data_IF_474049836252
#
_entry.id   IF_474049836252
#
_cell.length_a   1.000
_cell.length_b   1.000
_cell.length_c   1.000
_cell.angle_alpha   90.00
_cell.angle_beta   90.00
_cell.angle_gamma   90.00
#
_symmetry.space_group_name_H-M   'P 1'
#
loop_
_entity.id
_entity.type
_entity.pdbx_description
1 polymer ?
#
# COMPACT_ATOMS: atom_id res chain seq x y z
N UNK A 1 -4.91 29.68 -3.71
CA UNK A 1 -6.23 29.45 -4.24
C UNK A 1 -6.42 28.35 -3.02
N UNK A 2 -7.80 28.81 -2.95
CA UNK A 2 -7.92 27.28 -1.95
C UNK A 2 -8.53 25.99 -3.10
N UNK A 3 -7.28 25.03 -2.64
CA UNK A 3 -7.77 24.14 -3.41
C UNK A 3 -8.23 23.10 -2.27
N UNK A 4 -9.61 22.01 -2.76
CA UNK A 4 -9.87 21.14 -2.17
C UNK A 4 -8.48 19.72 -2.14
N UNK A 5 -7.97 19.67 -2.73
CA UNK A 5 -6.99 18.39 -2.92
C UNK A 5 -5.98 18.81 -1.56
N UNK A 6 -5.61 17.43 -1.18
CA UNK A 6 -4.82 17.18 -0.10
C UNK A 6 -3.76 16.28 -0.31
N UNK A 7 -3.98 15.64 -1.25
CA UNK A 7 -3.06 14.67 -2.14
C UNK A 7 -3.00 15.78 -3.49
N UNK A 8 -1.63 16.13 -4.00
CA UNK A 8 -1.55 16.74 -5.33
C UNK A 8 -0.74 15.79 -6.10
N UNK A 9 0.25 15.17 -5.80
CA UNK A 9 1.09 14.27 -6.51
C UNK A 9 2.15 14.54 -7.05
N UNK A 10 2.50 15.82 -6.36
CA UNK A 10 4.05 16.78 -6.69
C UNK A 10 5.11 15.97 -5.49
N UNK A 11 5.44 15.19 -5.10
CA UNK A 11 6.05 14.25 -4.16
C UNK A 11 6.37 15.36 -2.90
N UNK A 12 5.75 16.65 -2.96
CA UNK A 12 6.41 17.26 -1.51
C UNK A 12 5.82 17.14 -0.31
N UNK A 13 6.57 16.74 0.50
CA UNK A 13 5.88 16.05 2.31
C UNK A 13 5.58 17.67 2.49
N UNK A 14 4.16 17.23 2.57
CA UNK A 14 3.80 18.73 3.40
C UNK A 14 2.21 17.86 4.09
N UNK A 15 2.28 18.63 5.34
CA UNK A 15 0.40 18.55 6.20
C UNK A 15 -0.43 18.42 5.99
N UNK A 16 -0.53 18.45 4.71
CA UNK A 16 -2.26 18.71 4.33
C UNK A 16 -3.31 18.10 4.64
N UNK A 17 -2.91 16.73 5.26
CA UNK A 17 -3.48 15.89 5.72
C UNK A 17 -4.20 16.39 7.29
N UNK A 18 -3.75 17.76 7.59
CA UNK A 18 -4.58 18.50 8.84
C UNK A 18 -5.64 18.93 8.70
N UNK A 19 -5.22 19.30 7.35
CA UNK A 19 -7.10 20.00 6.78
C UNK A 19 -8.18 18.98 5.96
N UNK A 20 -7.91 17.64 6.54
CA UNK A 20 -8.73 16.88 5.97
C UNK A 20 -10.37 17.00 7.01
N UNK A 21 -11.14 17.96 6.53
CA UNK A 21 -12.44 17.66 7.13
C UNK A 21 -13.20 16.27 7.65
N UNK A 22 -13.87 16.48 8.70
CA UNK A 22 -14.34 15.76 9.42
C UNK A 22 -15.06 14.67 8.02
N UNK A 23 -15.28 13.21 9.12
CA UNK A 23 -15.76 12.37 7.60
C UNK A 23 -17.42 12.83 7.41
N UNK A 24 -17.84 12.40 6.40
CA UNK A 24 -19.47 12.53 6.22
C UNK A 24 -20.28 11.88 7.60
N UNK A 25 -21.62 12.34 8.30
CA UNK A 25 -21.92 11.33 8.65
C UNK A 25 -22.33 10.77 9.33
N UNK A 26 -22.63 9.45 7.55
CA UNK A 26 -22.36 8.06 7.59
C UNK A 26 -21.21 7.49 7.73
N UNK A 27 -20.47 7.84 8.32
CA UNK A 27 -18.65 7.40 8.24
C UNK A 27 -17.99 7.78 9.43
N UNK A 28 -18.98 8.32 10.16
CA UNK A 28 -18.39 8.71 11.31
C UNK A 28 -18.50 7.23 12.69
N UNK A 29 -16.85 6.94 12.95
CA UNK A 29 -16.15 6.43 13.50
C UNK A 29 -16.11 6.90 15.03
N UNK A 30 -17.04 6.32 15.99
CA UNK A 30 -17.04 6.97 17.08
C UNK A 30 -17.42 6.23 18.44
N UNK A 31 -16.95 6.49 19.53
CA UNK A 31 -16.88 5.54 21.22
C UNK A 31 -15.62 4.49 21.13
N UNK A 32 -14.46 5.50 20.88
CA UNK A 32 -12.66 5.43 21.19
C UNK A 32 -12.67 7.10 22.51
N UNK A 33 -12.51 6.05 23.01
CA UNK A 33 -11.51 7.09 24.31
C UNK A 33 -10.40 8.07 23.90
N UNK A 34 -10.51 9.17 24.39
CA UNK A 34 -9.48 10.17 23.58
C UNK A 34 -7.85 9.72 24.22
N UNK A 35 -7.91 9.55 25.47
CA UNK A 35 -6.74 8.69 26.03
C UNK A 35 -6.12 8.00 25.46
N UNK A 36 -6.92 6.57 24.79
CA UNK A 36 -6.70 5.48 24.47
C UNK A 36 -5.67 6.20 22.82
N UNK A 37 -6.30 6.75 22.21
CA UNK A 37 -5.73 7.71 20.97
C UNK A 37 -4.45 8.28 21.02
N UNK A 38 -4.26 9.26 22.19
CA UNK A 38 -3.65 10.01 22.63
C UNK A 38 -1.93 8.94 22.78
N UNK A 39 -2.85 7.93 23.94
CA UNK A 39 -1.14 6.51 24.03
C UNK A 39 -1.26 6.52 22.79
N UNK A 40 -1.74 5.57 22.00
CA UNK A 40 -1.05 5.12 20.51
C UNK A 40 -0.49 5.97 19.74
N UNK A 41 -1.31 7.29 19.45
CA UNK A 41 -0.42 8.58 18.88
C UNK A 41 1.06 8.79 19.79
N UNK A 42 0.92 8.54 20.86
CA UNK A 42 2.62 8.77 21.40
C UNK A 42 3.08 7.75 21.36
N UNK A 43 3.21 6.56 21.47
CA UNK A 43 3.93 5.49 20.48
C UNK A 43 4.38 5.13 18.92
N UNK A 44 3.11 5.79 18.25
CA UNK A 44 3.70 5.99 16.65
C UNK A 44 4.81 7.39 16.64
N UNK A 45 4.26 8.14 17.51
CA UNK A 45 5.37 9.27 17.09
C UNK A 45 6.82 8.62 17.25
N UNK A 46 6.69 7.74 18.66
CA UNK A 46 8.10 7.70 19.22
C UNK A 46 8.90 6.33 18.04
N UNK A 47 8.18 5.69 17.62
CA UNK A 47 8.70 4.57 16.20
C UNK A 47 8.59 5.65 15.23
N UNK A 48 8.32 6.24 15.06
CA UNK A 48 8.58 7.38 14.04
C UNK A 48 10.25 8.15 13.85
N UNK A 49 10.28 8.30 15.12
CA UNK A 49 11.80 8.91 15.18
C UNK A 49 12.79 7.95 14.96
N UNK A 50 12.70 6.55 15.35
CA UNK A 50 13.68 5.86 15.67
C UNK A 50 13.97 5.33 13.64
N UNK A 51 12.93 5.82 13.20
CA UNK A 51 13.12 5.23 11.42
C UNK A 51 14.15 5.79 10.82
N UNK A 52 15.33 5.37 9.89
CA UNK A 52 15.95 5.48 9.06
C UNK A 52 15.04 7.04 8.39
N UNK A 53 16.35 7.93 8.13
CA UNK A 53 16.34 8.98 7.54
C UNK A 53 15.38 8.41 5.57
N UNK A 54 16.00 7.64 5.23
CA UNK A 54 15.74 7.66 3.62
C UNK A 54 14.78 5.60 3.94
N UNK A 55 14.30 5.26 4.24
CA UNK A 55 13.56 3.97 4.05
C UNK A 55 13.22 3.55 2.24
N UNK A 56 13.03 2.48 2.34
CA UNK A 56 12.67 2.02 1.04
C UNK A 56 11.39 2.41 0.74
N UNK A 57 10.47 2.31 1.61
CA UNK A 57 9.16 3.22 1.14
C UNK A 57 9.01 4.44 0.97
N UNK A 58 9.93 5.38 1.54
CA UNK A 58 9.86 6.44 1.36
C UNK A 58 10.65 7.01 -0.46
N UNK A 59 11.61 5.88 -0.43
CA UNK A 59 12.26 6.06 -1.68
C UNK A 59 11.59 5.62 -3.51
N UNK A 60 10.58 4.35 -2.67
CA UNK A 60 9.36 4.49 -3.63
C UNK A 60 8.32 5.05 -3.46
N UNK A 61 8.05 6.13 -2.87
CA UNK A 61 7.09 7.15 -2.51
C UNK A 61 7.55 8.48 -3.39
N UNK A 62 8.99 8.66 -3.42
CA UNK A 62 9.62 9.80 -3.81
C UNK A 62 10.18 9.48 -5.31
N UNK A 63 10.05 8.58 -6.17
CA UNK A 63 10.52 8.05 -6.91
C UNK A 63 9.22 7.90 -7.89
N UNK A 64 7.98 7.95 -7.66
CA UNK A 64 6.75 7.40 -8.21
C UNK A 64 6.07 8.50 -8.54
N UNK A 65 5.31 8.80 -10.14
CA UNK A 65 5.16 10.00 -11.07
C UNK A 65 3.35 8.72 -11.52
N UNK A 66 3.01 10.06 -11.30
CA UNK A 66 1.49 9.87 -12.26
C UNK A 66 1.88 10.44 -13.49
N UNK A 67 1.85 9.33 -14.40
CA UNK A 67 2.15 9.59 -15.71
C UNK A 67 1.19 9.52 -16.73
N UNK A 68 0.47 10.72 -17.35
CA UNK A 68 -0.14 10.39 -18.78
C UNK A 68 -0.14 11.63 -19.03
N UNK A 69 -0.06 11.75 -20.24
CA UNK A 69 -0.01 12.80 -21.39
C UNK A 69 -1.08 13.43 -21.34
N UNK A 70 -2.25 13.01 -21.13
CA UNK A 70 -3.31 14.20 -20.37
C UNK A 70 -3.82 14.52 -19.07
N UNK A 71 -3.65 15.38 -18.84
CA UNK A 71 -3.84 16.46 -17.58
C UNK A 71 -4.55 16.09 -17.20
N UNK A 72 -6.09 15.81 -17.84
CA UNK A 72 -7.28 15.41 -17.39
C UNK A 72 -7.01 13.64 -16.59
N UNK A 73 -5.98 12.61 -16.69
CA UNK A 73 -6.02 11.55 -16.86
C UNK A 73 -5.14 11.81 -15.24
N UNK A 74 -4.18 12.52 -15.17
CA UNK A 74 -3.27 12.64 -14.05
C UNK A 74 -4.46 14.01 -13.24
N UNK A 75 -4.90 14.06 -13.40
CA UNK A 75 -6.19 14.92 -12.57
C UNK A 75 -6.79 13.74 -12.01
N UNK A 76 -7.38 13.08 -12.32
CA UNK A 76 -8.68 11.82 -12.11
C UNK A 76 -7.94 10.86 -10.99
N UNK A 77 -6.92 10.62 -11.58
CA UNK A 77 -5.62 9.83 -10.29
C UNK A 77 -5.86 10.21 -8.81
N UNK A 78 -5.35 12.53 -8.90
CA UNK A 78 -5.07 12.88 -7.98
C UNK A 78 -6.77 13.15 -7.09
N UNK A 79 -7.98 13.48 -7.67
CA UNK A 79 -9.29 13.80 -7.50
C UNK A 79 -9.73 12.30 -6.50
N UNK A 80 -9.05 11.20 -7.43
CA UNK A 80 -10.08 10.05 -6.80
C UNK A 80 -9.15 9.85 -5.16
N UNK A 81 -7.72 9.76 -5.27
CA UNK A 81 -7.45 9.52 -4.21
C UNK A 81 -7.73 10.77 -2.88
N UNK A 82 -7.86 11.96 -3.54
CA UNK A 82 -8.54 12.90 -2.33
C UNK A 82 -9.66 12.20 -1.88
N UNK A 83 -11.19 12.32 -3.31
CA UNK A 83 -12.64 11.49 -2.84
C UNK A 83 -12.39 9.96 -1.68
N UNK A 84 -11.20 9.04 -2.09
CA UNK A 84 -10.55 8.07 -0.78
C UNK A 84 -10.67 8.66 0.40
N UNK A 85 -9.96 9.54 0.11
CA UNK A 85 -9.67 10.22 2.04
C UNK A 85 -10.86 11.30 2.02
N UNK A 86 -11.66 11.66 2.10
CA UNK A 86 -12.95 12.63 2.33
C UNK A 86 -13.79 11.66 2.29
N UNK A 87 -14.16 10.80 1.63
CA UNK A 87 -15.61 10.19 1.72
C UNK A 87 -14.97 8.91 3.25
N UNK A 88 -13.86 8.48 3.25
CA UNK A 88 -13.02 7.59 4.19
C UNK A 88 -13.43 6.29 3.70
N UNK A 89 -13.55 6.11 2.30
CA UNK A 89 -13.46 4.85 0.82
C UNK A 89 -12.37 4.19 0.73
N UNK A 90 -12.69 2.89 0.95
CA UNK A 90 -11.49 1.92 0.47
C UNK A 90 -11.54 2.47 -1.23
N UNK A 91 -10.25 2.57 -1.84
CA UNK A 91 -9.47 2.38 -3.02
C UNK A 91 -9.34 1.74 -4.11
N UNK A 92 -10.15 1.07 -4.79
CA UNK A 92 -9.63 -0.26 -6.01
C UNK A 92 -8.99 0.63 -6.78
N UNK A 93 -7.75 0.18 -6.90
CA UNK A 93 -7.16 0.62 -8.19
C UNK A 93 -6.66 -0.31 -9.35
N UNK A 94 -7.19 -0.34 -10.70
CA UNK A 94 -7.19 -1.34 -11.66
C UNK A 94 -6.44 -1.04 -12.80
N UNK A 95 -5.71 -2.00 -13.14
CA UNK A 95 -4.88 -1.30 -14.29
C UNK A 95 -3.92 -2.48 -14.77
N UNK A 96 -3.21 -2.64 -15.94
CA UNK A 96 -2.74 -4.23 -16.42
C UNK A 96 -0.75 -3.38 -15.36
N UNK A 97 -0.29 -4.76 -15.11
CA UNK A 97 1.29 -4.81 -14.71
C UNK A 97 2.01 -3.24 -14.95
N UNK A 98 2.74 -3.20 -14.01
CA UNK A 98 3.85 -2.77 -14.20
C UNK A 98 3.02 -0.43 -14.28
N UNK A 99 2.12 -0.39 -14.12
CA UNK A 99 1.41 1.00 -14.59
C UNK A 99 1.16 2.09 -12.79
N UNK A 100 2.23 1.17 -12.06
CA UNK A 100 2.06 1.86 -10.76
C UNK A 100 1.47 2.02 -9.61
N UNK A 101 -0.07 0.93 -10.30
CA UNK A 101 -0.94 0.75 -9.06
C UNK A 101 -0.08 0.65 -7.21
N UNK A 102 0.18 -0.22 -7.13
CA UNK A 102 1.02 -0.60 -5.71
C UNK A 102 1.96 1.07 -5.26
N UNK A 103 2.70 1.86 -6.17
CA UNK A 103 3.51 2.71 -5.73
C UNK A 103 2.70 3.85 -5.57
N UNK A 104 1.52 3.82 -5.79
CA UNK A 104 0.40 4.96 -5.51
C UNK A 104 0.42 5.23 -3.76
N UNK A 105 -0.11 3.51 -3.75
CA UNK A 105 0.32 4.05 -2.19
C UNK A 105 1.12 4.44 -1.08
N UNK A 106 2.52 4.40 -1.48
CA UNK A 106 3.64 4.31 -1.21
C UNK A 106 4.15 6.62 -1.07
N UNK A 107 3.18 6.46 -2.57
CA UNK A 107 3.52 8.31 -2.70
C UNK A 107 2.52 9.01 -2.15
N UNK A 108 1.46 8.68 -1.56
CA UNK A 108 0.27 8.91 -0.78
C UNK A 108 1.07 9.16 0.44
N UNK A 109 1.86 7.80 1.11
CA UNK A 109 1.71 8.39 2.25
C UNK A 109 2.73 8.66 2.64
N UNK A 110 3.73 8.66 1.79
CA UNK A 110 5.13 9.63 1.31
C UNK A 110 4.43 11.64 1.73
N UNK A 111 3.75 12.23 0.38
CA UNK A 111 3.16 13.38 0.40
C UNK A 111 2.77 13.53 1.46
N UNK A 112 1.71 12.84 2.41
CA UNK A 112 1.25 12.88 3.15
C UNK A 112 1.51 12.76 4.32
N UNK A 113 2.93 12.66 5.01
CA UNK A 113 3.65 12.15 6.29
C UNK A 113 2.79 10.92 6.65
N UNK A 114 2.38 10.24 6.53
CA UNK A 114 1.36 9.13 6.98
C UNK A 114 2.22 7.92 7.26
N UNK A 115 3.42 8.21 7.57
CA UNK A 115 4.49 7.44 8.00
C UNK A 115 4.72 5.71 6.92
N UNK A 116 5.06 4.40 7.18
CA UNK A 116 5.15 3.28 6.74
C UNK A 116 4.08 2.88 6.06
N UNK A 117 3.89 2.85 5.10
CA UNK A 117 2.61 1.81 4.40
C UNK A 117 2.62 0.47 4.94
N UNK A 118 1.24 -0.22 5.41
CA UNK A 118 0.74 -1.66 6.00
C UNK A 118 0.56 -2.27 4.25
N UNK A 119 1.67 -2.77 3.99
CA UNK A 119 1.51 -3.67 2.93
C UNK A 119 0.77 -5.33 3.45
N UNK A 120 -0.25 -5.36 2.98
CA UNK A 120 -0.93 -6.91 2.61
C UNK A 120 -1.45 -7.75 1.51
N UNK A 121 0.48 -8.54 1.05
CA UNK A 121 0.34 -9.19 -0.17
C UNK A 121 -0.77 -10.20 -0.07
N UNK A 122 -1.54 -10.65 -0.95
CA UNK A 122 -2.63 -11.48 -0.98
C UNK A 122 -2.36 -12.43 -1.73
N UNK A 123 -2.37 -13.48 -1.49
CA UNK A 123 -2.56 -15.07 -2.16
C UNK A 123 -3.80 -15.90 -2.17
N UNK A 124 -3.72 -17.18 -2.68
CA UNK A 124 -5.12 -17.34 -2.92
C UNK A 124 -5.32 -18.26 -1.46
N UNK A 125 -4.75 -18.43 -0.92
CA UNK A 125 -4.76 -18.79 1.10
C UNK A 125 -4.96 -17.45 2.10
N UNK A 126 -5.04 -16.47 1.57
CA UNK A 126 -5.08 -15.31 2.35
C UNK A 126 -6.73 -15.36 3.04
N UNK A 127 -6.68 -15.27 4.09
CA UNK A 127 -7.73 -15.24 5.02
C UNK A 127 -8.11 -13.91 5.52
N UNK A 128 -9.58 -13.01 5.51
CA UNK A 128 -9.87 -12.08 6.42
C UNK A 128 -8.55 -12.06 7.97
N UNK A 129 -8.60 -13.25 8.31
CA UNK A 129 -8.10 -13.66 9.84
C UNK A 129 -6.75 -13.09 9.93
N UNK A 130 -5.95 -13.58 8.80
CA UNK A 130 -4.50 -13.03 8.58
C UNK A 130 -4.28 -11.42 8.51
N UNK A 131 -5.49 -10.67 8.19
CA UNK A 131 -4.94 -9.24 7.88
C UNK A 131 -5.33 -8.81 9.21
N UNK A 132 -6.47 -9.60 9.75
CA UNK A 132 -6.73 -8.91 11.23
C UNK A 132 -5.16 -8.94 12.39
N UNK A 133 -5.49 -10.29 12.73
CA UNK A 133 -4.54 -10.75 13.58
C UNK A 133 -4.11 -12.15 13.71
N UNK A 134 -2.83 -12.20 14.09
CA UNK A 134 -2.62 -14.04 14.47
C UNK A 134 -2.28 -14.01 16.45
N UNK A 135 -2.84 -15.45 16.60
CA UNK A 135 -2.82 -15.44 17.79
C UNK A 135 -2.10 -17.03 18.30
N UNK A 136 -0.72 -16.89 18.56
CA UNK A 136 -0.06 -17.85 18.96
C UNK A 136 -0.03 -18.65 20.39
N UNK A 137 -1.25 -19.64 19.82
CA UNK A 137 -1.72 -20.53 21.25
C UNK A 137 -0.90 -21.44 21.24
N UNK A 138 0.16 -21.98 20.46
CA UNK A 138 1.00 -23.21 20.72
C UNK A 138 2.24 -22.56 21.64
N UNK A 139 2.58 -21.34 21.00
CA UNK A 139 3.80 -20.95 22.15
C UNK A 139 2.93 -20.42 23.50
N UNK A 140 1.70 -19.92 23.87
CA UNK A 140 1.45 -19.98 24.74
C UNK A 140 1.28 -21.37 26.08
N UNK A 141 1.02 -22.47 25.39
CA UNK A 141 0.93 -23.90 25.70
C UNK A 141 2.30 -24.36 26.34
N UNK A 142 3.07 -23.74 25.12
CA UNK A 142 4.53 -23.99 25.75
C UNK A 142 4.94 -23.69 27.10
N UNK A 143 4.53 -21.90 26.85
CA UNK A 143 5.35 -21.37 27.83
C UNK A 143 4.59 -21.33 29.35
N UNK A 144 3.01 -21.86 29.36
CA UNK A 144 2.39 -22.72 30.91
C UNK A 144 3.27 -23.87 30.95
N UNK A 145 3.28 -24.60 29.74
CA UNK A 145 4.03 -26.05 30.58
C UNK A 145 5.80 -26.40 31.13
N UNK A 146 6.04 -24.61 30.39
CA UNK A 146 7.49 -24.46 31.17
C UNK A 146 7.54 -23.79 32.23
N UNK A 147 6.15 -23.76 33.04
CA UNK A 147 6.22 -23.28 34.37
C UNK A 147 5.71 -21.21 34.31
N UNK A 148 5.75 -20.66 33.34
CA UNK A 148 5.05 -19.10 32.99
C UNK A 148 3.65 -18.77 33.27
N UNK A 149 3.53 -18.18 34.84
CA UNK A 149 2.10 -18.17 34.94
C UNK A 149 1.73 -16.74 34.84
N UNK A 150 2.79 -15.99 33.57
CA UNK A 150 2.18 -14.94 33.45
C UNK A 150 0.62 -15.11 32.56
N UNK A 151 -0.24 -14.23 32.86
CA UNK A 151 -1.33 -13.87 32.56
C UNK A 151 -1.28 -13.26 31.40
N UNK A 152 -0.27 -12.33 30.85
CA UNK A 152 -0.12 -11.64 29.65
C UNK A 152 -0.36 -12.46 28.44
N UNK A 153 -1.81 -12.34 28.14
CA UNK A 153 -2.34 -12.89 26.80
C UNK A 153 -1.77 -12.72 25.16
N UNK A 154 -1.55 -11.03 26.09
CA UNK A 154 -1.25 -10.36 24.86
C UNK A 154 -0.07 -10.39 23.80
N UNK A 155 0.68 -11.12 24.84
CA UNK A 155 2.47 -11.80 24.27
C UNK A 155 2.23 -12.42 23.04
N UNK A 156 1.08 -13.17 23.18
CA UNK A 156 1.06 -14.03 21.80
C UNK A 156 -0.21 -13.46 20.75
N UNK A 157 -0.52 -12.58 20.61
CA UNK A 157 -1.37 -11.59 19.44
C UNK A 157 -0.25 -10.44 19.21
N UNK A 158 -0.25 -11.15 17.76
CA UNK A 158 0.31 -9.71 16.35
C UNK A 158 -1.16 -9.37 15.55
N UNK A 159 -1.10 -8.43 15.70
CA UNK A 159 -2.17 -8.07 14.36
C UNK A 159 -1.12 -7.82 13.33
N UNK A 160 -2.46 -8.40 12.40
CA UNK A 160 -1.98 -7.93 10.88
C UNK A 160 -1.90 -6.67 10.44
N UNK A 161 -1.79 -6.49 9.24
CA UNK A 161 -1.81 -5.23 8.36
C UNK A 161 -3.16 -4.52 8.56
N UNK A 162 -4.27 -5.15 8.46
CA UNK A 162 -5.38 -4.72 8.27
C UNK A 162 -5.87 -4.13 9.85
N UNK A 163 -5.23 -5.05 10.52
CA UNK A 163 -6.22 -4.87 12.43
C UNK A 163 -4.84 -3.60 12.62
N UNK A 164 -3.80 -3.52 12.19
CA UNK A 164 -2.44 -2.24 12.53
C UNK A 164 -3.58 -0.98 12.05
N UNK A 165 -3.76 -1.37 10.94
CA UNK A 165 -4.39 -0.04 9.97
C UNK A 165 -5.83 0.43 10.53
N UNK A 166 -6.46 -0.49 11.24
CA UNK A 166 -7.92 0.01 11.92
C UNK A 166 -7.33 0.58 13.32
N UNK A 167 -5.73 0.45 13.86
CA UNK A 167 -5.91 1.54 15.22
C UNK A 167 -6.37 2.67 15.71
N UNK A 168 -6.86 3.13 16.49
CA UNK A 168 -7.40 4.54 16.45
C UNK A 168 -6.56 5.36 16.43
N UNK A 169 -5.96 6.52 15.61
CA UNK A 169 -5.31 7.61 15.45
C UNK A 169 -5.53 8.64 14.75
N UNK A 170 -5.11 9.96 15.33
CA UNK A 170 -5.42 11.11 14.35
C UNK A 170 -5.11 11.54 13.28
N UNK A 171 -4.66 10.29 12.35
CA UNK A 171 -3.97 10.28 10.91
C UNK A 171 -4.47 9.22 10.44
N UNK A 172 -5.17 8.61 9.34
CA UNK A 172 -5.30 8.04 9.02
C UNK A 172 -3.76 7.07 8.49
N UNK A 173 -3.53 5.45 8.77
CA UNK A 173 -2.73 4.61 8.41
C UNK A 173 -2.87 4.48 6.31
N UNK A 174 -1.53 4.42 5.81
CA UNK A 174 -2.25 3.81 4.90
C UNK A 174 -1.79 1.99 4.48
N UNK A 175 -2.45 1.48 4.59
CA UNK A 175 -2.98 -0.05 4.15
C UNK A 175 -2.91 -0.45 2.56
N UNK A 176 -1.94 -0.95 2.28
CA UNK A 176 -1.90 -1.58 0.55
C UNK A 176 -2.38 -3.32 1.05
N UNK A 177 -3.29 -3.60 0.29
CA UNK A 177 -4.23 -4.39 0.22
C UNK A 177 -3.66 -5.14 -1.29
N UNK A 178 -2.49 -5.70 -1.73
CA UNK A 178 -1.94 -5.83 -3.14
C UNK A 178 -2.42 -7.15 -3.38
N UNK A 179 -3.18 -7.18 -5.26
CA UNK A 179 -3.36 -8.17 -5.65
C UNK A 179 -4.48 -8.91 -5.33
N UNK A 180 -5.93 -8.52 -4.94
CA UNK A 180 -7.09 -8.48 -4.22
C UNK A 180 -7.58 -9.46 -5.52
N UNK A 181 -7.28 -9.50 -6.45
CA UNK A 181 -7.94 -10.46 -7.58
C UNK A 181 -7.73 -12.14 -7.50
N UNK A 182 -6.53 -12.03 -6.77
CA UNK A 182 -5.30 -13.24 -6.53
C UNK A 182 -6.56 -14.09 -5.59
N UNK A 183 -7.09 -13.10 -4.39
CA UNK A 183 -7.70 -14.02 -3.31
C UNK A 183 -8.65 -15.26 -3.67
N UNK A 184 -9.02 -15.80 -2.19
CA UNK A 184 -10.11 -16.56 -2.41
C UNK A 184 -11.32 -15.84 -2.89
N UNK A 185 -12.69 -16.50 -3.57
CA UNK A 185 -13.64 -15.47 -3.95
C UNK A 185 -14.84 -14.82 -2.99
N UNK A 186 -14.50 -15.62 -1.53
CA UNK A 186 -14.67 -15.11 -0.51
C UNK A 186 -14.09 -13.56 0.65
N UNK A 187 -12.97 -13.42 0.39
CA UNK A 187 -12.36 -12.73 0.92
C UNK A 187 -12.93 -11.00 0.40
N UNK A 188 -13.10 -10.84 -0.82
CA UNK A 188 -13.90 -9.62 -1.19
C UNK A 188 -15.07 -9.08 0.03
N UNK A 189 -16.39 -10.39 0.19
CA UNK A 189 -17.12 -10.29 0.49
C UNK A 189 -16.81 -9.90 2.53
N UNK A 190 -16.09 -10.80 2.86
CA UNK A 190 -15.66 -10.80 4.29
C UNK A 190 -15.15 -9.08 4.67
N UNK A 191 -14.49 -9.01 3.74
CA UNK A 191 -14.02 -7.45 4.35
C UNK A 191 -15.10 -6.28 4.18
N UNK A 192 -16.49 -6.61 3.96
CA UNK A 192 -17.68 -5.67 3.29
C UNK A 192 -17.91 -5.13 4.70
N UNK A 193 -18.14 -5.69 5.82
CA UNK A 193 -18.59 -5.52 7.27
C UNK A 193 -17.65 -4.21 7.92
N UNK A 194 -16.59 -5.39 7.89
CA UNK A 194 -15.11 -4.32 8.26
C UNK A 194 -14.89 -2.99 7.54
N UNK A 195 -15.48 -2.69 6.26
CA UNK A 195 -14.99 -1.67 5.54
C UNK A 195 -16.50 -0.23 6.03
N UNK A 196 -17.68 -1.28 6.81
CA UNK A 196 -18.61 -0.24 6.99
C UNK A 196 -18.15 0.08 8.63
N UNK A 197 -18.11 -0.90 9.76
CA UNK A 197 -17.91 -0.62 11.00
C UNK A 197 -16.48 -0.24 11.59
N UNK A 198 -15.88 -0.06 10.65
CA UNK A 198 -14.25 -0.08 11.62
C UNK A 198 -13.71 -0.78 12.19
N UNK A 199 -13.96 -1.57 13.02
CA UNK A 199 -14.01 -2.69 13.96
C UNK A 199 -14.05 -3.86 14.06
N UNK A 200 -13.26 -4.04 14.72
CA UNK A 200 -13.19 -6.05 15.30
C UNK A 200 -13.26 -6.60 16.46
N UNK A 201 -13.81 -7.47 16.71
CA UNK A 201 -13.14 -8.19 18.14
C UNK A 201 -11.95 -8.82 18.01
N UNK A 202 -11.61 -8.98 19.02
CA UNK A 202 -10.06 -10.48 19.19
C UNK A 202 -10.83 -11.19 20.43
N UNK A 203 -11.55 -12.15 20.21
CA UNK A 203 -12.18 -13.18 20.88
C UNK A 203 -11.62 -13.65 21.87
N UNK A 204 -9.83 -13.55 22.05
CA UNK A 204 -8.99 -14.17 22.95
C UNK A 204 -8.91 -13.08 24.38
N UNK A 205 -9.16 -11.56 23.66
CA UNK A 205 -8.77 -10.75 24.99
C UNK A 205 -10.74 -10.28 24.99
N UNK A 206 -11.39 -10.42 24.71
CA UNK A 206 -13.02 -9.98 24.91
C UNK A 206 -13.14 -10.76 26.07
N UNK A 207 -12.38 -12.48 25.86
CA UNK A 207 -12.96 -13.11 27.56
C UNK A 207 -12.71 -12.63 28.68
N UNK A 208 -11.30 -12.11 28.49
CA UNK A 208 -10.92 -12.16 29.62
C UNK A 208 -10.71 -10.30 30.48
N UNK A 209 -11.60 -9.57 28.89
CA UNK A 209 -12.07 -7.93 29.21
C UNK A 209 -12.56 -8.20 30.52
N UNK A 210 -13.75 -8.63 31.03
CA UNK A 210 -13.58 -8.60 32.15
C UNK A 210 -13.04 -8.21 33.71
N UNK A 211 -11.92 -9.21 33.73
CA UNK A 211 -10.82 -9.13 34.57
C UNK A 211 -9.80 -8.03 34.03
N UNK A 212 -9.50 -7.70 33.08
CA UNK A 212 -8.16 -6.96 31.92
C UNK A 212 -8.79 -6.60 30.94
N UNK A 213 -9.34 -5.18 30.81
CA UNK A 213 -10.29 -4.28 30.40
C UNK A 213 -9.66 -4.00 28.98
N UNK A 214 -7.72 -3.48 29.49
CA UNK A 214 -6.57 -3.10 28.55
C UNK A 214 -5.50 -4.10 28.43
N UNK A 215 -4.78 -4.33 27.16
CA UNK A 215 -3.77 -5.72 27.02
C UNK A 215 -2.73 -5.15 25.99
N UNK A 216 -1.69 -5.06 26.67
CA UNK A 216 -0.72 -5.41 25.32
C UNK A 216 -0.74 -6.05 23.97
N UNK A 217 -0.69 -5.61 23.05
CA UNK A 217 -0.32 -6.34 21.77
C UNK A 217 0.56 -6.04 20.88
N UNK A 218 1.16 -6.51 19.75
CA UNK A 218 2.53 -6.46 18.96
C UNK A 218 1.47 -6.06 17.64
N UNK A 219 1.85 -5.01 17.20
CA UNK A 219 1.32 -4.34 15.51
C UNK A 219 1.70 -4.98 14.61
N UNK A 220 1.53 -4.89 13.49
CA UNK A 220 2.30 -5.43 11.95
C UNK A 220 3.84 -4.68 12.27
N UNK A 221 3.71 -3.33 12.78
CA UNK A 221 4.50 -2.54 12.48
C UNK A 221 5.80 -2.72 13.23
N UNK A 222 5.63 -4.18 14.35
CA UNK A 222 6.29 -4.28 15.74
C UNK A 222 6.25 -3.50 16.77
N UNK A 223 5.27 -2.39 17.03
CA UNK A 223 5.20 -1.21 18.21
C UNK A 223 4.24 -2.03 18.94
N UNK A 224 4.49 -2.13 20.38
CA UNK A 224 3.83 -2.44 21.17
C UNK A 224 3.08 -1.18 21.80
N UNK A 225 1.14 -1.71 21.51
CA UNK A 225 0.38 -0.88 21.27
C UNK A 225 -1.45 -1.39 22.47
N UNK A 226 -1.97 -0.76 23.36
CA UNK A 226 -3.12 -1.42 23.97
C UNK A 226 -4.13 -1.36 23.07
N UNK A 227 -4.89 -2.46 23.31
CA UNK A 227 -5.69 -2.91 23.08
C UNK A 227 -6.86 -3.01 23.97
N UNK A 228 -8.19 -1.62 24.35
CA UNK A 228 -9.21 -1.85 25.41
C UNK A 228 -10.27 -2.68 24.84
N UNK A 229 -10.83 -3.48 25.74
CA UNK A 229 -11.81 -4.49 25.97
C UNK A 229 -12.26 -5.37 24.77
N UNK A 230 -10.98 -6.05 24.48
CA UNK A 230 -10.67 -6.72 23.29
C UNK A 230 -11.22 -6.45 22.37
N UNK A 231 -11.39 -5.49 21.76
CA UNK A 231 -11.93 -4.97 20.43
C UNK A 231 -11.08 -3.79 20.34
N UNK A 232 -10.84 -3.59 18.89
CA UNK A 232 -9.86 -2.54 17.93
C UNK A 232 -11.33 -2.01 17.19
N UNK A 233 -11.34 -0.79 16.98
CA UNK A 233 -12.24 0.36 16.32
C UNK A 233 -11.29 1.77 16.04
N UNK A 234 -11.26 2.02 15.35
CA UNK A 234 -10.91 2.99 14.23
C UNK A 234 -11.60 4.75 14.91
N UNK A 235 -11.13 5.64 14.98
CA UNK A 235 -11.29 6.68 14.95
C UNK A 235 -11.26 7.96 13.82
N UNK A 236 -10.52 7.28 13.07
CA UNK A 236 -10.00 7.44 11.32
C UNK A 236 -10.01 6.16 10.78
N UNK A 237 -10.59 6.13 9.57
CA UNK A 237 -10.76 5.02 8.70
C UNK A 237 -9.33 4.95 7.70
N UNK A 238 -8.68 4.33 8.09
CA UNK A 238 -7.54 4.29 7.09
C UNK A 238 -7.80 4.57 5.69
N UNK A 239 -6.69 4.60 5.04
CA UNK A 239 -6.74 4.81 3.45
C UNK A 239 -6.52 3.62 2.76
N UNK A 240 -7.27 2.47 2.62
CA UNK A 240 -6.99 1.65 1.93
C UNK A 240 -7.26 2.01 0.66
N UNK A 241 -6.00 1.30 -0.38
CA UNK A 241 -5.63 1.00 -1.08
C UNK A 241 -5.64 -0.38 -2.19
N UNK A 242 -6.82 -0.80 -2.63
CA UNK A 242 -6.27 -2.07 -2.93
C UNK A 242 -6.13 -2.22 -4.95
N UNK A 243 -4.84 -3.05 -5.14
CA UNK A 243 -4.73 -3.00 -6.11
C UNK A 243 -5.12 -4.55 -7.00
N UNK A 244 -5.48 -4.28 -8.33
CA UNK A 244 -5.89 -5.27 -9.02
C UNK A 244 -5.71 -5.05 -10.39
N UNK A 245 -5.26 -6.56 -10.69
CA UNK A 245 -4.75 -6.58 -12.66
C UNK A 245 -6.01 -7.40 -13.59
N UNK A 246 -6.98 -6.78 -12.89
CA UNK A 246 -8.32 -7.52 -13.74
C UNK A 246 -8.59 -8.46 -14.27
N UNK A 247 -7.49 -9.62 -13.47
CA UNK A 247 -8.18 -11.03 -13.69
C UNK A 247 -9.47 -11.65 -13.23
N UNK A 248 -9.84 -10.66 -12.60
CA UNK A 248 -11.06 -11.20 -12.04
C UNK A 248 -12.08 -10.22 -11.72
N UNK A 249 -13.89 -10.56 -11.66
CA UNK A 249 -14.62 -9.59 -11.04
C UNK A 249 -14.79 -9.98 -9.38
N UNK A 250 -15.10 -8.38 -9.43
CA UNK A 250 -15.61 -9.15 -8.03
C UNK A 250 -17.59 -8.61 -8.04
N UNK A 251 -17.82 -8.83 -6.45
CA UNK A 251 -19.39 -8.85 -6.26
C UNK A 251 -19.67 -7.18 -6.53
N UNK A 252 -20.82 -7.07 -6.74
CA UNK A 252 -21.45 -5.56 -7.16
C UNK A 252 -21.65 -4.99 -5.32
N UNK A 253 -21.76 -6.00 -4.82
CA UNK A 253 -21.85 -5.27 -3.43
C UNK A 253 -20.38 -4.70 -2.41
N UNK A 254 -19.07 -5.29 -3.21
CA UNK A 254 -18.02 -5.31 -2.64
C UNK A 254 -17.69 -3.56 -3.72
N UNK A 255 -17.82 -3.46 -4.83
CA UNK A 255 -17.91 -2.56 -5.82
C UNK A 255 -18.09 -1.71 -5.19
N UNK A 256 -19.34 -1.66 -4.77
CA UNK A 256 -20.15 -0.41 -4.32
C UNK A 256 -19.63 0.09 -3.35
N UNK A 257 -18.57 -0.73 -2.07
CA UNK A 257 -18.02 -0.23 -1.29
C UNK A 257 -16.70 0.77 -1.55
N UNK A 258 -16.12 0.11 -2.85
CA UNK A 258 -15.04 0.93 -3.24
C UNK A 258 -15.40 2.00 -4.49
N UNK A 259 -14.31 3.09 -4.11
CA UNK A 259 -14.04 4.10 -5.23
C UNK A 259 -13.32 3.29 -5.95
N UNK A 260 -13.67 3.40 -7.59
CA UNK A 260 -12.43 2.75 -8.62
C UNK A 260 -11.62 3.54 -9.55
N UNK A 261 -10.53 3.36 -9.35
CA UNK A 261 -9.49 4.10 -9.98
C UNK A 261 -9.08 3.05 -11.42
N UNK A 262 -8.99 3.64 -12.24
CA UNK A 262 -8.21 3.03 -13.13
C UNK A 262 -7.12 3.25 -13.55
N UNK A 263 -5.66 3.49 -13.80
CA UNK A 263 -4.43 3.93 -13.66
C UNK A 263 -4.80 3.75 -15.44
N UNK A 264 -3.67 5.16 -15.86
CA UNK A 264 -3.47 5.42 -16.96
C UNK A 264 -2.38 4.29 -17.29
N UNK A 265 -2.40 3.72 -19.01
CA UNK A 265 -1.94 2.53 -19.52
C UNK A 265 -0.54 2.93 -20.03
N UNK A 266 -0.62 4.00 -21.01
CA UNK A 266 0.51 4.55 -21.54
C UNK A 266 1.18 5.99 -21.04
N UNK A 267 2.45 5.09 -20.29
CA UNK A 267 3.35 6.59 -20.44
C UNK A 267 3.74 6.90 -21.29
N UNK A 268 4.00 8.50 -21.82
CA UNK A 268 4.64 8.73 -22.82
C UNK A 268 6.02 8.55 -22.83
N UNK A 269 7.48 8.95 -23.80
CA UNK A 269 8.18 9.30 -23.98
C UNK A 269 9.44 9.86 -22.49
N UNK A 270 8.96 10.57 -22.43
CA UNK A 270 9.03 12.01 -21.22
C UNK A 270 8.63 11.21 -20.07
N UNK A 271 7.03 10.69 -20.00
CA UNK A 271 7.13 10.17 -18.66
C UNK A 271 7.89 9.24 -18.10
N UNK A 272 8.41 8.08 -19.27
CA UNK A 272 9.74 6.79 -19.08
C UNK A 272 10.34 7.74 -18.75
N UNK A 273 10.99 8.17 -19.24
CA UNK A 273 12.29 8.88 -19.17
C UNK A 273 12.49 9.50 -17.88
N UNK A 274 11.72 9.87 -16.87
CA UNK A 274 11.48 10.68 -15.86
C UNK A 274 11.30 9.29 -14.34
N UNK A 275 10.40 8.14 -15.47
CA UNK A 275 10.66 7.13 -14.62
C UNK A 275 11.99 6.07 -14.22
N UNK A 276 12.70 6.06 -15.45
CA UNK A 276 13.74 6.11 -15.51
C UNK A 276 15.18 6.80 -14.47
N UNK A 277 15.19 7.98 -15.02
CA UNK A 277 15.63 8.65 -13.51
C UNK A 277 15.53 8.61 -12.48
N UNK A 278 14.29 8.63 -11.99
CA UNK A 278 13.98 8.24 -10.60
C UNK A 278 14.55 7.01 -9.72
N UNK A 279 14.45 6.07 -10.65
CA UNK A 279 15.27 4.69 -10.01
C UNK A 279 16.48 4.34 -10.84
N UNK A 280 17.26 4.78 -11.64
CA UNK A 280 18.93 4.65 -12.01
C UNK A 280 19.16 5.58 -11.84
N UNK A 281 19.27 7.20 -11.19
CA UNK A 281 19.54 8.11 -11.10
C UNK A 281 19.78 8.98 -12.06
N UNK A 282 20.12 10.27 -12.40
CA UNK A 282 19.83 11.22 -13.22
C UNK A 282 21.16 11.20 -14.11
N UNK A 283 22.94 10.39 -13.70
CA UNK A 283 23.96 10.25 -13.83
C UNK A 283 23.70 8.83 -15.65
N UNK A 284 22.39 8.48 -15.22
CA UNK A 284 22.38 7.05 -15.97
C UNK A 284 21.66 7.60 -17.03
N UNK A 285 21.35 8.49 -17.10
CA UNK A 285 20.19 9.06 -18.38
C UNK A 285 21.28 9.98 -19.43
N UNK A 286 22.78 10.49 -18.57
CA UNK A 286 23.81 11.41 -19.30
C UNK A 286 24.93 10.15 -19.81
N UNK A 287 24.52 9.10 -19.34
CA UNK A 287 25.69 7.84 -19.89
C UNK A 287 25.96 7.85 -21.68
N UNK A 288 24.68 7.20 -21.89
CA UNK A 288 24.13 6.97 -23.30
C UNK A 288 23.10 7.48 -23.83
N UNK A 289 22.58 8.86 -23.60
CA UNK A 289 21.23 9.00 -24.00
C UNK A 289 20.59 9.04 -25.35
N UNK A 290 21.29 8.71 -26.06
CA UNK A 290 20.77 7.64 -27.10
C UNK A 290 20.50 6.30 -27.43
N UNK A 291 21.26 5.40 -26.64
CA UNK A 291 20.80 4.26 -26.09
C UNK A 291 19.26 4.46 -25.51
N UNK A 292 19.44 4.75 -24.39
CA UNK A 292 18.29 4.89 -23.19
C UNK A 292 16.79 5.10 -24.27
N UNK A 293 17.27 6.67 -24.98
CA UNK A 293 15.69 6.81 -25.97
C UNK A 293 15.67 5.56 -26.86
N UNK A 294 16.93 5.00 -27.71
CA UNK A 294 16.42 3.62 -28.09
C UNK A 294 15.21 2.71 -27.80
N UNK A 295 16.24 2.70 -25.98
CA UNK A 295 14.90 1.65 -25.63
C UNK A 295 13.86 2.04 -25.45
N UNK A 296 13.98 2.73 -24.45
CA UNK A 296 12.24 3.75 -24.74
C UNK A 296 11.23 3.62 -25.61
N UNK A 297 12.28 3.77 -26.96
CA UNK A 297 11.13 4.01 -28.39
C UNK A 297 10.83 2.17 -28.33
N UNK A 298 11.77 1.68 -28.36
CA UNK A 298 11.42 0.06 -28.54
C UNK A 298 10.58 -0.71 -27.46
N UNK A 299 10.25 -0.20 -26.11
CA UNK A 299 9.45 -0.63 -25.36
C UNK A 299 8.12 -0.17 -25.26
N UNK A 300 8.19 1.04 -25.86
CA UNK A 300 6.68 2.02 -26.43
C UNK A 300 6.07 0.56 -27.66
N UNK A 301 7.12 0.65 -28.89
CA UNK A 301 6.36 -0.09 -29.57
C UNK A 301 5.66 -1.42 -29.34
N UNK A 302 6.50 -1.79 -28.76
CA UNK A 302 6.71 -3.40 -28.18
C UNK A 302 5.21 -3.51 -27.62
N UNK A 303 5.41 -2.95 -26.44
CA UNK A 303 4.13 -1.78 -25.26
C UNK A 303 2.50 -1.81 -26.21
N UNK A 304 2.68 -1.40 -27.18
CA UNK A 304 1.69 -1.01 -28.11
C UNK A 304 0.64 -2.33 -29.17
N UNK A 305 1.72 -3.45 -29.06
CA UNK A 305 1.36 -4.46 -29.71
C UNK A 305 1.20 -6.10 -28.50
N UNK A 306 1.53 -5.65 -27.05
CA UNK A 306 1.55 -6.74 -26.48
C UNK A 306 1.89 -6.14 -24.62
N UNK A 307 1.57 -7.19 -23.63
CA UNK A 307 2.01 -6.66 -22.15
C UNK A 307 3.23 -6.91 -22.21
N UNK A 308 3.69 -5.06 -21.60
CA UNK A 308 5.29 -5.44 -20.44
C UNK A 308 4.84 -4.22 -19.76
N UNK A 309 5.18 -5.15 -18.56
CA UNK A 309 5.98 -3.85 -17.39
C UNK A 309 7.11 -3.15 -17.73
N UNK A 310 7.04 -1.79 -16.78
CA UNK A 310 8.17 -0.84 -16.71
C UNK A 310 9.14 -1.71 -16.32
N UNK A 311 9.51 -2.52 -15.26
CA UNK A 311 10.41 -2.76 -14.63
C UNK A 311 11.40 -3.24 -15.78
N UNK A 312 10.66 -4.42 -16.89
CA UNK A 312 11.06 -5.10 -17.83
C UNK A 312 12.22 -3.57 -18.73
N UNK A 313 11.92 -2.20 -18.85
CA UNK A 313 12.38 -1.30 -19.45
C UNK A 313 13.77 -1.04 -18.47
N UNK A 314 13.26 -0.68 -17.24
CA UNK A 314 14.29 -0.54 -16.19
C UNK A 314 15.39 -1.59 -16.32
N UNK A 315 14.77 -2.72 -15.70
CA UNK A 315 16.11 -3.53 -16.26
C UNK A 315 16.93 -3.92 -17.44
N UNK A 316 16.58 -3.33 -18.81
CA UNK A 316 17.06 -3.34 -20.02
C UNK A 316 17.78 -2.47 -19.86
N UNK A 317 17.58 -1.05 -19.79
CA UNK A 317 18.58 0.21 -19.12
C UNK A 317 19.51 -0.28 -18.67
N UNK A 318 19.52 -0.80 -17.33
CA UNK A 318 20.37 -1.12 -15.97
C UNK A 318 21.76 -1.64 -16.37
N UNK A 319 21.07 -3.11 -17.60
CA UNK A 319 22.06 -4.32 -17.98
C UNK A 319 22.66 -3.25 -18.90
N UNK A 320 22.33 -2.30 -19.70
CA UNK A 320 23.31 -1.83 -20.79
C UNK A 320 23.57 -0.50 -20.36
N UNK A 321 23.39 0.42 -19.36
CA UNK A 321 24.27 1.68 -18.65
C UNK A 321 25.66 1.50 -17.94
N UNK A 322 25.56 0.11 -17.72
CA UNK A 322 26.95 -0.12 -16.20
C UNK A 322 28.26 -0.37 -16.98
N UNK A 323 28.98 0.08 -16.02
CA UNK A 323 30.41 0.29 -16.51
C UNK A 323 31.08 -0.99 -17.12
N UNK A 324 30.29 -2.42 -16.42
CA UNK A 324 30.75 -3.71 -17.00
C UNK A 324 29.79 -4.28 -18.22
N UNK A 325 29.70 -3.75 -19.13
CA UNK A 325 28.56 -4.28 -20.14
C UNK A 325 28.80 -5.16 -20.74
N UNK A 326 27.62 -5.94 -21.18
CA UNK A 326 27.66 -7.27 -21.94
C UNK A 326 28.22 -7.15 -23.15
N UNK A 327 29.23 -7.98 -24.46
CA UNK A 327 29.67 -7.89 -25.58
C UNK A 327 27.79 -7.37 -26.32
N UNK A 328 28.65 -6.33 -27.16
CA UNK A 328 27.59 -5.92 -28.40
C UNK A 328 26.68 -6.95 -29.25
N UNK A 329 27.23 -8.06 -29.14
CA UNK A 329 26.12 -9.60 -29.71
C UNK A 329 25.13 -9.83 -28.04
N UNK A 330 25.64 -9.66 -27.30
CA UNK A 330 25.04 -10.52 -26.05
C UNK A 330 23.98 -9.62 -26.00
N UNK A 331 24.36 -8.16 -26.12
CA UNK A 331 23.86 -6.90 -25.67
C UNK A 331 21.69 -7.27 -26.32
N UNK A 332 21.86 -7.76 -27.44
CA UNK A 332 21.12 -7.91 -28.01
C UNK A 332 19.95 -8.53 -27.92
N UNK A 333 20.44 -9.93 -27.19
CA UNK A 333 19.90 -11.24 -26.97
C UNK A 333 19.73 -10.74 -25.54
N UNK A 334 20.01 -9.93 -25.41
CA UNK A 334 19.69 -9.83 -23.26
C UNK A 334 18.27 -9.01 -23.19
N UNK A 335 19.05 -7.78 -24.43
CA UNK A 335 17.61 -6.76 -24.46
C UNK A 335 16.08 -7.32 -24.85
N UNK A 336 16.32 -8.45 -25.95
CA UNK A 336 15.36 -9.16 -26.53
C UNK A 336 14.37 -9.91 -25.26
N UNK A 337 15.43 -11.02 -24.52
CA UNK A 337 15.32 -11.43 -23.30
C UNK A 337 14.10 -10.85 -22.12
N UNK A 338 14.65 -9.71 -22.10
CA UNK A 338 13.73 -8.78 -21.07
C UNK A 338 12.79 -8.15 -21.47
N UNK A 339 12.65 -8.08 -22.22
CA UNK A 339 11.45 -7.07 -23.51
C UNK A 339 10.77 -7.92 -23.47
N UNK A 340 10.69 -9.88 -22.99
CA UNK A 340 9.56 -10.24 -23.77
C UNK A 340 8.28 -10.28 -22.98
N UNK A 341 7.13 -10.21 -24.67
CA UNK A 341 5.99 -10.04 -23.64
C UNK A 341 5.81 -10.66 -22.59
N UNK A 342 4.31 -10.50 -21.26
CA UNK A 342 4.35 -11.13 -20.46
C UNK A 342 3.45 -12.11 -20.65
N UNK A 343 2.59 -12.28 -22.11
CA UNK A 343 1.46 -13.00 -22.10
C UNK A 343 2.11 -14.09 -23.34
N UNK A 344 3.25 -14.11 -23.81
CA UNK A 344 3.88 -14.84 -24.18
C UNK A 344 4.41 -16.69 -23.32
N UNK A 345 3.49 -17.53 -23.95
CA UNK A 345 3.52 -18.52 -23.55
C UNK A 345 4.95 -19.59 -24.47
N UNK A 346 5.77 -18.96 -24.70
CA UNK A 346 6.81 -19.95 -25.71
C UNK A 346 8.25 -19.52 -24.60
N UNK A 347 8.75 -20.46 -24.27
CA UNK A 347 10.12 -20.38 -24.22
C UNK A 347 10.82 -20.56 -24.74
#
# INVERSE_FOLDING_TARGET
MNTWKIFQGNRDPHDGIEKLPPPPSWRQFTGVEESLVEEIASRWNDFLQTLDSETRDQKRGKSFRIHSPETQEQNRVVNMVNAALYLRRPLLVTGKPGTGKTSLAYAVAYELKLGPVLPWYITARSTLQDGLYRYDAIARLQDVQMGDKSKDIGRYITLGPLGTALLPAHRPRVLLIDEIDKSDINLPNDLLNLFEEGEFPIPELARISPEQNKVEVTTADGISVPVQNGKIRCCNFPLIILTNNGERDFPPAFLRRCLRLSMPYQPDSTALKEIVEAHLGEDSLTQDPAKINQLIDQFRNRRSQGDLATDQLLNAIYMVTRDLKPEVSDEKELVEILMKYLNSSED
#
